data_IF_918651662641
#
_entry.id   IF_918651662641
#
_cell.length_a   1.000
_cell.length_b   1.000
_cell.length_c   1.000
_cell.angle_alpha   90.00
_cell.angle_beta   90.00
_cell.angle_gamma   90.00
#
_symmetry.space_group_name_H-M   'P 1'
#
loop_
_entity.id
_entity.type
_entity.pdbx_description
1 polymer ?
#
# COMPACT_ATOMS: atom_id res chain seq x y z
N UNK A 1 17.79 -40.60 3.14
CA UNK A 1 17.93 -39.29 3.16
C UNK A 1 17.55 -38.69 2.94
N UNK A 2 16.36 -37.88 3.70
CA UNK A 2 14.98 -37.07 3.07
C UNK A 2 15.70 -35.81 2.13
N UNK A 3 15.59 -35.52 1.10
CA UNK A 3 16.22 -34.21 -0.08
C UNK A 3 15.20 -33.24 0.99
N UNK A 4 16.34 -32.77 1.75
CA UNK A 4 15.48 -31.09 2.20
C UNK A 4 16.00 -30.35 0.54
N UNK A 5 14.24 -30.62 0.36
CA UNK A 5 13.53 -29.62 -0.93
C UNK A 5 13.95 -28.12 -0.27
N UNK A 6 14.92 -27.06 -0.81
CA UNK A 6 15.55 -25.79 -0.30
C UNK A 6 14.24 -25.33 -0.68
N UNK A 7 12.99 -24.65 -0.28
CA UNK A 7 11.90 -23.80 -1.07
C UNK A 7 12.88 -22.53 -1.47
N UNK A 8 12.53 -21.74 -2.59
CA UNK A 8 13.06 -20.68 -2.59
C UNK A 8 12.63 -19.49 -1.82
N UNK A 9 13.74 -18.74 -1.51
CA UNK A 9 13.47 -17.31 -0.90
C UNK A 9 14.30 -16.46 -1.02
N UNK A 10 13.80 -15.27 -0.54
CA UNK A 10 14.29 -13.49 -1.22
C UNK A 10 14.71 -12.95 0.48
N UNK A 11 15.14 -12.31 0.11
CA UNK A 11 16.08 -11.32 1.02
C UNK A 11 14.18 -9.65 0.60
N UNK A 12 14.33 -9.55 2.31
CA UNK A 12 13.83 -8.16 2.21
C UNK A 12 14.31 -7.26 1.77
N UNK A 13 13.20 -6.52 0.93
CA UNK A 13 13.71 -5.22 0.03
C UNK A 13 13.94 -4.29 1.28
N UNK A 14 14.82 -3.05 0.46
CA UNK A 14 15.06 -2.16 1.75
C UNK A 14 13.80 -1.55 2.63
N UNK A 15 12.51 -1.13 1.92
CA UNK A 15 11.64 -0.85 2.12
C UNK A 15 10.92 -1.56 3.35
N UNK A 16 10.91 -3.18 3.50
CA UNK A 16 10.32 -4.15 3.69
C UNK A 16 11.31 -4.34 5.28
N UNK A 17 12.11 -3.91 5.51
CA UNK A 17 12.71 -4.56 6.69
C UNK A 17 12.77 -3.52 7.74
N UNK A 18 12.09 -2.45 7.47
CA UNK A 18 11.60 -1.50 8.82
C UNK A 18 10.24 -2.04 9.40
N UNK A 19 8.97 -3.23 8.71
CA UNK A 19 8.05 -3.15 9.07
C UNK A 19 7.50 -4.42 10.22
N UNK A 20 8.42 -5.50 9.98
CA UNK A 20 8.25 -6.24 11.20
C UNK A 20 8.78 -5.87 11.87
N UNK A 21 9.36 -5.06 12.49
CA UNK A 21 9.71 -4.60 13.88
C UNK A 21 9.54 -2.92 14.41
N UNK A 22 8.52 -2.73 13.62
CA UNK A 22 7.68 -1.48 13.70
C UNK A 22 5.71 -1.87 13.63
N UNK A 23 5.64 -3.05 13.38
CA UNK A 23 4.35 -3.60 13.44
C UNK A 23 3.56 -3.53 15.03
N UNK A 24 2.48 -3.78 15.12
CA UNK A 24 2.08 -3.58 16.52
C UNK A 24 0.62 -3.53 16.67
N UNK A 25 0.34 -3.95 17.65
CA UNK A 25 -1.46 -4.17 17.56
C UNK A 25 -2.38 -2.74 17.50
N UNK A 26 -1.59 -1.57 17.48
CA UNK A 26 -2.04 -0.36 16.94
C UNK A 26 -1.64 0.19 15.68
N UNK A 27 -1.13 -0.93 14.79
CA UNK A 27 -0.20 -0.27 13.37
C UNK A 27 0.33 -1.31 13.07
N UNK A 28 -1.12 -2.17 12.37
CA UNK A 28 -0.54 -3.72 11.97
C UNK A 28 0.34 -3.95 10.75
N UNK A 29 0.97 -2.80 10.02
CA UNK A 29 0.96 -2.60 8.44
C UNK A 29 0.53 -3.06 7.41
N UNK A 30 -0.72 -3.68 7.72
CA UNK A 30 -1.55 -3.88 6.90
C UNK A 30 -2.37 -2.70 6.22
N UNK A 31 -2.20 -2.89 4.84
CA UNK A 31 -3.18 -2.02 4.10
C UNK A 31 -4.26 -3.16 3.19
N UNK A 32 -5.38 -1.82 2.92
CA UNK A 32 -6.12 -2.44 2.21
C UNK A 32 -6.45 -2.03 0.78
N UNK A 33 -6.84 -2.41 -0.14
CA UNK A 33 -7.55 -1.96 -1.51
C UNK A 33 -9.30 -3.03 -1.78
N UNK A 34 -9.95 -2.63 -2.08
CA UNK A 34 -10.98 -3.31 -2.60
C UNK A 34 -11.92 -2.78 -3.73
N UNK A 35 -12.30 -3.85 -4.72
CA UNK A 35 -13.21 -3.45 -5.71
C UNK A 35 -14.91 -3.83 -5.34
N UNK A 36 -15.35 -2.96 -5.57
CA UNK A 36 -17.17 -2.58 -5.61
C UNK A 36 -17.55 -3.62 -6.97
N UNK A 37 -18.48 -4.35 -6.93
CA UNK A 37 -18.93 -4.56 -7.97
C UNK A 37 -20.22 -4.75 -8.31
N UNK A 38 -21.08 -5.04 -9.32
CA UNK A 38 -22.39 -4.68 -9.66
C UNK A 38 -23.63 -5.66 -9.11
N UNK A 39 -22.90 -6.94 -9.16
CA UNK A 39 -23.67 -8.12 -8.56
C UNK A 39 -22.45 -8.49 -7.12
N UNK A 40 -23.57 -9.78 -6.27
CA UNK A 40 -23.14 -10.48 -5.21
C UNK A 40 -21.70 -11.02 -5.42
N UNK A 41 -20.62 -11.26 -4.87
CA UNK A 41 -19.45 -11.70 -5.22
C UNK A 41 -19.83 -13.27 -5.22
N UNK A 42 -19.42 -14.30 -5.91
CA UNK A 42 -19.43 -15.81 -6.39
C UNK A 42 -18.44 -16.39 -5.45
N UNK A 43 -18.46 -16.97 -4.37
CA UNK A 43 -17.45 -17.36 -3.56
C UNK A 43 -16.28 -18.29 -4.53
N UNK A 44 -16.78 -19.51 -5.28
CA UNK A 44 -16.11 -20.57 -6.23
C UNK A 44 -15.39 -19.89 -7.11
N UNK A 45 -15.98 -18.49 -7.91
CA UNK A 45 -15.83 -18.50 -9.07
C UNK A 45 -14.16 -16.87 -8.47
N UNK A 46 -14.59 -16.41 -7.63
CA UNK A 46 -13.20 -15.88 -7.04
C UNK A 46 -12.28 -16.81 -6.40
N UNK A 47 -12.59 -18.11 -5.93
CA UNK A 47 -10.99 -19.12 -5.52
C UNK A 47 -10.84 -19.79 -7.17
N UNK A 48 -11.42 -19.48 -7.51
CA UNK A 48 -10.65 -20.10 -9.17
C UNK A 48 -9.87 -18.88 -9.90
N UNK A 49 -10.69 -17.96 -9.38
CA UNK A 49 -9.46 -16.59 -10.23
C UNK A 49 -8.18 -15.86 -9.28
N UNK A 50 -8.50 -16.35 -8.34
CA UNK A 50 -7.39 -16.11 -6.91
C UNK A 50 -6.00 -16.99 -7.13
N UNK A 51 -6.74 -18.67 -7.80
CA UNK A 51 -5.70 -19.56 -7.64
C UNK A 51 -4.77 -19.27 -9.19
N UNK A 52 -5.59 -18.79 -10.15
CA UNK A 52 -4.90 -18.37 -11.42
C UNK A 52 -4.38 -17.09 -11.35
N UNK A 53 -4.20 -15.86 -10.52
CA UNK A 53 -3.39 -14.81 -9.68
C UNK A 53 -2.60 -15.41 -9.26
N UNK A 54 -2.81 -16.55 -8.68
CA UNK A 54 -1.31 -16.55 -7.91
C UNK A 54 -0.23 -17.36 -8.69
N UNK A 55 -0.88 -18.00 -10.08
CA UNK A 55 0.13 -18.46 -10.99
C UNK A 55 1.32 -16.82 -11.32
N UNK A 56 0.48 -15.98 -11.77
CA UNK A 56 1.09 -14.60 -11.97
C UNK A 56 2.08 -13.84 -11.23
N UNK A 57 1.57 -13.84 -9.76
CA UNK A 57 2.43 -13.37 -8.57
C UNK A 57 2.99 -14.43 -7.66
N UNK A 58 3.99 -15.10 -8.07
CA UNK A 58 4.63 -16.06 -7.52
C UNK A 58 5.41 -15.24 -5.95
N UNK A 59 5.59 -14.37 -5.73
CA UNK A 59 6.34 -13.31 -4.52
C UNK A 59 4.92 -13.34 -3.60
N UNK A 60 3.71 -13.60 -3.61
CA UNK A 60 2.45 -13.66 -2.84
C UNK A 60 2.54 -14.96 -2.36
N UNK A 61 3.46 -16.16 -3.29
CA UNK A 61 3.42 -17.63 -2.07
C UNK A 61 4.35 -17.67 -0.60
N UNK A 62 4.49 -16.22 -0.47
CA UNK A 62 5.73 -16.34 0.43
C UNK A 62 5.32 -16.00 2.04
N UNK A 63 5.72 -16.65 3.04
CA UNK A 63 5.78 -16.29 4.53
C UNK A 63 7.11 -15.55 4.96
N UNK A 64 6.74 -15.04 5.61
CA UNK A 64 7.63 -13.99 6.75
C UNK A 64 8.25 -14.95 7.48
N UNK A 65 9.55 -15.41 7.26
CA UNK A 65 10.87 -16.00 8.41
C UNK A 65 11.60 -14.91 9.25
N UNK A 66 12.03 -15.50 10.09
CA UNK A 66 12.94 -14.74 11.13
C UNK A 66 14.28 -15.46 11.39
N UNK A 67 15.55 -15.39 10.86
CA UNK A 67 16.55 -15.91 10.83
C UNK A 67 17.43 -15.22 12.22
N UNK A 68 18.45 -15.23 12.50
CA UNK A 68 19.47 -15.11 13.73
C UNK A 68 19.43 -13.59 13.71
N UNK A 69 19.43 -12.86 12.82
CA UNK A 69 19.99 -11.21 12.68
C UNK A 69 18.84 -10.67 11.80
N UNK A 70 18.14 -11.32 10.72
CA UNK A 70 17.42 -10.65 10.00
C UNK A 70 16.22 -11.35 9.24
N UNK A 71 15.17 -10.99 8.92
CA UNK A 71 13.73 -11.28 8.52
C UNK A 71 14.11 -11.64 6.60
N UNK A 72 12.96 -12.34 6.26
CA UNK A 72 13.06 -12.98 5.01
C UNK A 72 12.15 -13.61 4.26
N UNK A 73 11.58 -13.64 2.70
CA UNK A 73 10.60 -14.10 2.40
C UNK A 73 10.64 -15.80 2.01
N UNK A 74 10.07 -16.73 2.28
CA UNK A 74 10.39 -18.23 1.79
C UNK A 74 9.12 -18.67 1.56
N UNK A 75 9.13 -19.06 0.05
CA UNK A 75 8.10 -19.80 -0.31
C UNK A 75 7.29 -20.79 0.25
N UNK A 76 6.14 -20.92 0.35
CA UNK A 76 4.97 -21.54 1.29
C UNK A 76 4.15 -22.49 0.44
N UNK A 77 4.16 -23.75 0.41
CA UNK A 77 2.93 -24.72 -0.51
C UNK A 77 1.71 -23.88 0.34
N UNK A 78 1.12 -23.43 1.17
CA UNK A 78 0.03 -22.83 1.95
C UNK A 78 -0.71 -22.25 0.76
N UNK A 79 -2.26 -22.72 0.87
CA UNK A 79 -3.27 -22.26 0.00
C UNK A 79 -3.54 -20.66 0.01
N UNK A 80 -3.31 -20.17 -1.48
CA UNK A 80 -4.11 -18.56 -1.26
C UNK A 80 -6.03 -19.24 -1.00
N UNK A 81 -6.83 -18.53 0.13
CA UNK A 81 -7.95 -18.99 -0.01
C UNK A 81 -8.63 -17.62 0.16
N UNK A 82 -9.96 -17.16 -0.81
CA UNK A 82 -10.93 -16.60 -0.85
C UNK A 82 -11.68 -16.55 0.45
N UNK A 83 -11.91 -15.65 1.33
CA UNK A 83 -12.83 -15.92 2.34
C UNK A 83 -13.82 -14.79 3.54
N UNK A 84 -15.19 -15.14 3.14
CA UNK A 84 -15.58 -13.97 3.96
C UNK A 84 -15.67 -12.99 4.76
N UNK A 85 -15.41 -11.97 4.84
CA UNK A 85 -14.83 -10.73 5.08
C UNK A 85 -15.41 -11.12 7.09
N UNK A 86 -14.86 -11.77 8.23
CA UNK A 86 -15.28 -11.71 9.26
C UNK A 86 -14.07 -10.73 10.45
N UNK A 87 -12.83 -10.40 9.92
CA UNK A 87 -12.24 -9.79 11.25
C UNK A 87 -12.24 -7.90 10.85
N UNK A 88 -12.24 -7.39 11.78
CA UNK A 88 -12.01 -5.69 11.46
C UNK A 88 -10.92 -5.75 10.11
N UNK A 89 -11.35 -4.52 9.45
CA UNK A 89 -10.44 -4.26 7.94
C UNK A 89 -8.93 -3.73 8.89
N UNK A 90 -8.03 -3.89 7.79
CA UNK A 90 -6.41 -4.24 8.57
C UNK A 90 -6.22 -5.35 9.84
N UNK A 91 -6.78 -6.30 10.15
CA UNK A 91 -6.68 -6.82 11.13
C UNK A 91 -5.14 -7.69 10.82
N UNK A 92 -3.95 -7.62 11.98
CA UNK A 92 -3.24 -8.20 11.94
C UNK A 92 -2.58 -9.97 10.88
N UNK A 93 -1.69 -9.56 10.28
CA UNK A 93 -0.92 -10.50 9.42
C UNK A 93 -0.18 -11.29 10.52
N UNK A 94 0.91 -10.21 11.07
CA UNK A 94 2.19 -10.58 11.95
C UNK A 94 2.36 -9.34 13.11
N UNK A 95 3.01 -9.80 13.91
CA UNK A 95 2.97 -10.98 14.08
C UNK A 95 1.93 -12.42 14.23
N UNK A 96 1.80 -13.50 13.59
CA UNK A 96 0.58 -14.52 14.29
C UNK A 96 1.20 -15.86 14.54
N UNK A 97 0.75 -16.83 15.67
CA UNK A 97 1.15 -18.01 16.19
C UNK A 97 1.10 -18.65 14.88
N UNK A 98 0.46 -18.54 14.05
CA UNK A 98 0.44 -19.78 12.94
C UNK A 98 1.01 -18.98 11.20
N UNK A 99 1.86 -20.13 10.38
CA UNK A 99 2.40 -19.07 9.06
C UNK A 99 0.78 -18.92 8.28
N UNK A 100 1.39 -17.91 7.91
CA UNK A 100 0.37 -17.22 7.13
C UNK A 100 0.52 -16.69 6.01
N UNK A 101 -0.03 -16.26 4.36
CA UNK A 101 0.71 -15.61 3.51
C UNK A 101 0.45 -14.07 3.98
N UNK A 102 1.35 -13.49 3.44
CA UNK A 102 1.09 -12.23 3.92
C UNK A 102 0.11 -10.63 3.23
N UNK A 103 -0.98 -11.97 2.62
CA UNK A 103 -2.10 -11.22 2.39
C UNK A 103 -3.01 -12.08 2.84
N UNK A 104 -4.15 -11.43 2.79
CA UNK A 104 -5.68 -11.91 2.23
C UNK A 104 -6.97 -11.46 1.28
N UNK A 105 -7.24 -12.69 0.54
CA UNK A 105 -8.71 -11.90 -0.16
C UNK A 105 -10.00 -12.09 0.31
N UNK A 106 -10.50 -11.25 0.74
CA UNK A 106 -11.87 -11.10 1.51
C UNK A 106 -13.28 -10.68 0.59
N UNK A 107 -14.17 -11.36 0.95
CA UNK A 107 -15.36 -10.91 0.04
C UNK A 107 -16.49 -10.65 0.93
N UNK A 108 -17.37 -9.46 0.70
CA UNK A 108 -18.73 -9.41 1.32
C UNK A 108 -19.69 -8.68 0.40
N UNK A 109 -20.77 -9.52 0.26
CA UNK A 109 -21.33 -9.02 -0.62
C UNK A 109 -21.12 -8.57 -1.68
N UNK A 110 -21.04 -7.48 -2.57
CA UNK A 110 -20.52 -6.92 -3.74
C UNK A 110 -18.97 -6.53 -4.00
N UNK A 111 -18.34 -6.50 -3.04
CA UNK A 111 -17.07 -6.17 -2.51
C UNK A 111 -15.96 -7.50 -2.36
N UNK A 112 -14.69 -7.69 -3.29
CA UNK A 112 -13.79 -8.09 -3.20
C UNK A 112 -12.41 -6.75 -2.57
N UNK A 113 -11.67 -7.71 -1.58
CA UNK A 113 -10.90 -6.97 -0.67
C UNK A 113 -9.63 -7.89 -0.42
N UNK A 114 -8.82 -7.06 -0.70
CA UNK A 114 -7.10 -7.43 -0.39
C UNK A 114 -6.67 -6.74 0.48
N UNK A 115 -6.08 -7.48 1.43
CA UNK A 115 -5.55 -6.97 2.58
C UNK A 115 -3.96 -7.44 2.78
N UNK A 116 -2.92 -6.48 2.41
CA UNK A 116 -1.44 -6.60 2.27
C UNK A 116 -0.66 -6.19 3.58
N UNK A 117 0.04 -7.15 4.01
CA UNK A 117 1.17 -6.94 4.99
C UNK A 117 2.12 -6.30 4.43
N UNK A 118 2.58 -4.97 4.37
CA UNK A 118 3.18 -4.13 3.66
C UNK A 118 4.84 -4.40 3.38
N UNK A 119 5.36 -5.61 4.42
CA UNK A 119 6.84 -6.10 4.37
C UNK A 119 6.85 -7.12 2.87
N UNK A 120 5.53 -7.39 2.25
CA UNK A 120 5.24 -8.28 0.74
C UNK A 120 5.63 -7.06 -0.31
N UNK A 121 4.37 -5.99 -0.46
CA UNK A 121 4.47 -5.17 -1.52
C UNK A 121 3.96 -3.87 -1.00
N UNK A 122 4.32 -2.88 -2.18
CA UNK A 122 3.50 -1.39 -2.29
C UNK A 122 2.39 -1.08 -2.92
N UNK A 123 1.51 -0.32 -2.56
CA UNK A 123 0.39 0.15 -3.01
C UNK A 123 0.25 0.05 -4.24
N UNK A 124 1.83 0.29 -5.49
CA UNK A 124 1.18 -0.24 -6.37
C UNK A 124 1.14 -1.88 -7.19
N UNK A 125 2.31 -2.49 -6.37
CA UNK A 125 1.99 -4.10 -6.44
C UNK A 125 1.22 -4.69 -6.23
N UNK A 126 0.41 -4.25 -5.50
CA UNK A 126 -0.73 -4.89 -4.05
C UNK A 126 -2.10 -4.01 -5.44
N UNK A 127 -2.29 -3.35 -6.43
CA UNK A 127 -2.93 -2.76 -6.99
C UNK A 127 -3.19 -3.26 -8.06
N UNK A 128 -1.91 -3.49 -8.87
CA UNK A 128 -1.46 -5.03 -9.60
C UNK A 128 -2.23 -6.05 -9.69
N UNK A 129 -2.15 -6.23 -8.84
CA UNK A 129 -2.22 -7.98 -7.95
C UNK A 129 -4.09 -8.03 -7.51
N UNK A 130 -4.64 -7.15 -7.60
CA UNK A 130 -6.07 -6.51 -7.23
C UNK A 130 -6.65 -6.67 -8.76
N UNK A 131 -6.11 -5.71 -9.02
CA UNK A 131 -6.51 -5.82 -10.91
C UNK A 131 -6.57 -7.65 -11.93
N UNK A 132 -5.12 -7.77 -11.44
CA UNK A 132 -5.80 -9.24 -12.29
C UNK A 132 -6.48 -9.74 -11.44
N UNK A 133 -7.08 -9.87 -10.61
CA UNK A 133 -7.90 -10.85 -9.63
C UNK A 133 -9.20 -10.39 -9.92
N UNK A 134 -9.56 -9.30 -10.06
CA UNK A 134 -10.97 -8.96 -10.73
C UNK A 134 -10.81 -9.55 -12.15
N UNK A 135 -9.58 -9.27 -13.19
CA UNK A 135 -9.85 -9.36 -14.26
C UNK A 135 -10.41 -10.79 -14.64
N UNK A 136 -9.77 -12.16 -13.71
CA UNK A 136 -9.87 -13.61 -13.65
C UNK A 136 -11.14 -13.83 -13.37
N UNK A 137 -11.53 -12.52 -12.00
CA UNK A 137 -13.11 -13.27 -11.72
C UNK A 137 -14.00 -12.93 -12.62
N UNK A 138 -14.09 -11.95 -13.61
CA UNK A 138 -15.34 -10.69 -14.37
C UNK A 138 -14.74 -12.01 -15.39
N UNK A 139 -13.50 -12.74 -16.09
CA UNK A 139 -13.80 -13.54 -16.88
C UNK A 139 -14.00 -14.95 -16.59
N UNK A 140 -14.38 -15.58 -14.87
CA UNK A 140 -14.82 -16.96 -14.99
C UNK A 140 -16.17 -16.28 -14.74
N UNK A 141 -16.75 -15.28 -14.02
CA UNK A 141 -17.96 -15.06 -14.26
C UNK A 141 -18.95 -15.03 -15.52
N UNK A 142 -18.52 -13.88 -16.37
CA UNK A 142 -18.58 -13.28 -18.09
C UNK A 142 -17.66 -14.33 -18.84
N UNK A 143 -18.05 -15.26 -19.17
CA UNK A 143 -17.41 -15.67 -20.56
C UNK A 143 -17.64 -15.37 -21.15
N UNK A 144 -18.96 -15.11 -21.47
CA UNK A 144 -19.34 -14.21 -22.83
C UNK A 144 -18.66 -13.29 -23.43
N UNK A 145 -18.66 -12.63 -22.08
CA UNK A 145 -18.32 -10.81 -22.18
C UNK A 145 -16.64 -11.34 -23.00
N UNK A 146 -16.23 -10.42 -24.11
CA UNK A 146 -14.83 -10.25 -24.45
C UNK A 146 -14.10 -9.59 -24.16
N UNK A 147 -13.79 -10.10 -22.91
CA UNK A 147 -12.66 -9.52 -21.99
C UNK A 147 -11.54 -9.28 -22.23
N UNK A 148 -10.86 -10.05 -23.41
CA UNK A 148 -9.65 -10.44 -24.40
C UNK A 148 -9.21 -8.67 -24.72
N UNK A 149 -9.83 -7.68 -25.07
CA UNK A 149 -9.61 -6.63 -25.66
C UNK A 149 -9.01 -5.25 -24.39
N UNK A 150 -9.55 -5.90 -23.04
CA UNK A 150 -9.28 -5.34 -21.68
C UNK A 150 -8.11 -5.75 -20.87
N UNK A 151 -7.24 -6.58 -21.45
CA UNK A 151 -6.08 -7.30 -21.04
C UNK A 151 -4.89 -6.18 -19.72
N UNK A 152 -5.10 -6.19 -18.87
CA UNK A 152 -4.12 -6.25 -17.74
C UNK A 152 -2.91 -5.65 -18.26
N UNK A 153 -2.09 -4.50 -18.00
CA UNK A 153 -0.42 -4.43 -18.78
C UNK A 153 0.09 -5.69 -17.76
N UNK A 154 0.15 -5.76 -16.83
CA UNK A 154 0.88 -6.64 -15.82
C UNK A 154 0.75 -8.45 -16.49
N UNK A 155 0.21 -8.85 -17.23
CA UNK A 155 -0.28 -10.28 -18.60
C UNK A 155 0.96 -10.45 -19.35
N UNK A 156 1.74 -10.98 -19.00
CA UNK A 156 3.26 -11.15 -19.74
C UNK A 156 4.75 -10.31 -19.54
N UNK A 157 4.60 -9.92 -17.99
CA UNK A 157 5.77 -9.68 -17.63
C UNK A 157 6.45 -10.29 -16.69
N UNK A 158 8.00 -11.02 -17.11
CA UNK A 158 8.05 -11.92 -16.15
C UNK A 158 8.20 -12.44 -14.90
N UNK A 159 8.24 -13.07 -14.23
CA UNK A 159 8.29 -13.44 -12.86
C UNK A 159 9.73 -13.16 -11.81
N UNK A 160 10.49 -13.01 -12.91
CA UNK A 160 11.83 -12.33 -12.13
C UNK A 160 12.29 -11.16 -12.23
N UNK A 161 11.13 -10.39 -13.30
CA UNK A 161 11.03 -9.10 -13.53
C UNK A 161 9.90 -8.55 -12.07
N UNK A 162 9.15 -9.15 -11.75
CA UNK A 162 7.90 -8.94 -10.84
C UNK A 162 8.70 -9.17 -9.51
N UNK A 163 9.55 -10.58 -9.01
CA UNK A 163 10.21 -10.49 -8.18
C UNK A 163 10.95 -9.57 -7.64
N UNK A 164 11.76 -8.90 -8.64
CA UNK A 164 13.07 -8.45 -8.36
C UNK A 164 13.15 -7.26 -7.57
N UNK A 165 14.13 -7.08 -6.99
CA UNK A 165 14.66 -5.97 -5.49
C UNK A 165 15.28 -4.71 -6.55
N UNK A 166 13.81 -3.83 -7.19
CA UNK A 166 14.53 -2.30 -7.72
C UNK A 166 14.95 -1.39 -7.00
N UNK A 167 14.93 -1.42 -5.78
CA UNK A 167 15.87 -0.74 -4.58
C UNK A 167 17.74 -0.73 -4.56
N UNK A 168 17.77 -2.14 -5.06
CA UNK A 168 19.13 -2.77 -5.38
C UNK A 168 19.61 -2.34 -6.64
N UNK A 169 19.10 -2.83 -7.26
CA UNK A 169 19.21 -2.06 -8.96
C UNK A 169 19.82 -0.87 -8.82
N UNK A 170 19.21 0.08 -8.70
CA UNK A 170 19.11 1.49 -8.52
C UNK A 170 19.48 2.42 -7.10
N UNK A 171 20.18 1.27 -6.57
CA UNK A 171 20.97 2.10 -5.31
C UNK A 171 22.19 2.83 -6.12
N UNK A 172 22.26 4.13 -5.42
CA UNK A 172 23.26 4.91 -5.87
C UNK A 172 23.54 5.38 -3.99
N UNK A 173 24.74 5.79 -3.64
CA UNK A 173 25.61 5.73 -2.79
C UNK A 173 24.77 7.54 -2.57
N UNK A 174 24.09 7.92 -1.62
CA UNK A 174 23.35 9.45 -1.36
C UNK A 174 24.73 9.97 -0.62
N UNK A 175 24.75 11.31 -1.12
CA UNK A 175 25.71 12.28 -0.68
C UNK A 175 25.21 12.54 1.21
N UNK A 176 25.60 12.37 1.91
CA UNK A 176 25.07 12.61 3.16
C UNK A 176 24.70 14.22 3.40
N UNK A 177 23.44 14.88 3.66
CA UNK A 177 23.43 15.67 3.76
C UNK A 177 22.20 15.41 4.99
N UNK A 178 22.32 15.19 6.42
CA UNK A 178 21.09 15.17 7.75
C UNK A 178 21.48 16.26 8.48
N UNK A 179 20.55 17.29 8.09
CA UNK A 179 20.39 18.39 9.10
C UNK A 179 19.04 17.54 9.96
N UNK A 180 19.55 18.53 11.06
CA UNK A 180 17.82 17.95 12.32
C UNK A 180 16.75 18.92 12.20
N UNK A 181 15.91 18.09 11.40
CA UNK A 181 14.49 19.12 11.15
C UNK A 181 13.77 19.44 12.63
N UNK A 182 13.26 20.61 12.70
CA UNK A 182 12.46 20.76 13.71
C UNK A 182 11.06 19.57 14.03
N UNK A 183 11.01 19.29 15.44
CA UNK A 183 10.02 18.10 16.29
C UNK A 183 8.53 18.77 15.32
N UNK A 184 8.02 17.72 14.54
CA UNK A 184 6.91 18.10 13.79
C UNK A 184 5.45 18.26 15.06
N UNK A 185 3.93 18.61 14.64
CA UNK A 185 3.18 19.08 15.71
C UNK A 185 2.79 17.22 15.67
N UNK A 186 2.39 16.69 16.85
CA UNK A 186 2.01 15.31 16.48
C UNK A 186 0.30 15.36 17.26
N UNK A 187 -0.88 15.13 16.36
CA UNK A 187 -2.01 14.77 16.38
C UNK A 187 -1.92 14.19 17.86
N UNK A 188 -3.07 14.72 18.89
CA UNK A 188 -3.33 14.01 20.37
C UNK A 188 -4.19 13.58 19.90
N UNK A 189 -4.93 12.27 20.55
CA UNK A 189 -6.23 12.12 20.11
C UNK A 189 -6.10 10.24 21.30
N UNK A 190 -7.04 9.76 21.84
CA UNK A 190 -7.42 8.44 22.56
C UNK A 190 -7.64 7.26 21.31
N UNK A 191 -6.58 6.23 21.33
CA UNK A 191 -6.05 5.03 20.39
C UNK A 191 -7.51 4.33 20.52
N UNK A 192 -7.92 3.66 19.39
CA UNK A 192 -9.12 2.85 19.48
C UNK A 192 -8.48 1.39 19.96
N UNK A 193 -9.20 1.19 20.88
CA UNK A 193 -9.32 -0.53 21.20
C UNK A 193 -7.91 -1.33 20.36
N UNK A 194 -7.33 -2.07 20.83
CA UNK A 194 -6.22 -3.00 20.05
C UNK A 194 -7.04 -3.51 18.99
N UNK A 195 -5.97 -3.79 17.67
CA UNK A 195 -6.47 -4.14 16.47
C UNK A 195 -7.92 -3.76 16.32
N UNK A 196 -8.28 -2.26 16.34
CA UNK A 196 -9.62 -1.75 15.51
C UNK A 196 -9.06 -0.90 15.04
N UNK A 197 -9.81 -0.53 13.72
CA UNK A 197 -9.58 0.62 12.75
C UNK A 197 -11.20 1.54 12.58
N UNK A 198 -11.16 2.20 12.54
CA UNK A 198 -12.05 3.38 12.19
C UNK A 198 -11.95 3.81 10.60
N UNK A 199 -12.53 3.78 9.99
CA UNK A 199 -12.57 4.38 8.59
C UNK A 199 -13.47 5.31 8.01
N UNK A 200 -12.64 6.28 7.45
CA UNK A 200 -13.33 7.79 7.44
C UNK A 200 -13.77 7.51 5.59
N UNK A 201 -14.84 7.53 5.30
CA UNK A 201 -14.62 7.65 3.57
C UNK A 201 -15.18 8.81 2.75
N UNK A 202 -14.60 9.75 1.74
CA UNK A 202 -15.45 10.50 1.33
C UNK A 202 -15.19 10.82 0.03
N UNK A 203 -16.60 10.99 -1.05
CA UNK A 203 -16.25 10.76 -2.25
C UNK A 203 -16.39 12.09 -2.49
N UNK A 204 -15.66 12.10 -3.84
CA UNK A 204 -15.80 13.97 -4.77
C UNK A 204 -15.17 13.50 -5.90
N UNK A 205 -15.69 14.18 -6.80
CA UNK A 205 -15.85 14.70 -8.43
C UNK A 205 -14.32 14.81 -8.56
N UNK A 206 -13.49 13.69 -9.12
CA UNK A 206 -12.27 13.82 -9.88
C UNK A 206 -12.18 14.84 -11.16
N UNK A 207 -13.57 15.02 -11.97
CA UNK A 207 -13.21 16.35 -12.59
C UNK A 207 -13.71 17.43 -11.79
N UNK A 208 -14.05 17.98 -11.18
CA UNK A 208 -13.95 19.08 -9.88
C UNK A 208 -12.38 19.17 -9.30
N UNK A 209 -12.50 18.10 -8.66
CA UNK A 209 -10.86 18.43 -7.97
C UNK A 209 -10.17 18.61 -9.03
N UNK A 210 -10.12 18.26 -10.17
CA UNK A 210 -9.20 18.23 -11.52
C UNK A 210 -8.94 19.74 -11.57
N UNK A 211 -10.04 20.52 -11.79
CA UNK A 211 -10.30 21.54 -12.27
C UNK A 211 -9.73 22.53 -11.33
N UNK A 212 -9.98 22.04 -10.16
CA UNK A 212 -9.70 23.31 -9.29
C UNK A 212 -8.36 23.06 -8.88
N UNK A 213 -7.46 21.90 -9.20
CA UNK A 213 -5.76 21.62 -8.97
C UNK A 213 -5.36 22.63 -10.35
N UNK A 214 -6.03 22.19 -11.77
CA UNK A 214 -5.14 23.02 -13.01
C UNK A 214 -5.63 24.57 -12.46
N UNK A 215 -6.49 25.41 -12.37
CA UNK A 215 -7.03 26.85 -12.03
C UNK A 215 -5.91 27.36 -11.04
N UNK A 216 -5.23 26.09 -10.06
CA UNK A 216 -4.17 26.58 -9.55
C UNK A 216 -2.82 26.44 -10.07
N UNK A 217 -2.68 25.50 -11.12
CA UNK A 217 -1.51 25.22 -11.68
C UNK A 217 -0.62 24.35 -10.71
N UNK A 218 -1.09 23.28 -9.93
CA UNK A 218 -1.16 22.40 -9.15
C UNK A 218 -1.48 21.17 -9.45
N UNK A 219 -0.62 20.23 -8.73
CA UNK A 219 -1.53 18.66 -8.86
C UNK A 219 -2.23 18.26 -8.03
N UNK A 220 -2.93 17.26 -8.31
CA UNK A 220 -3.91 17.05 -6.99
C UNK A 220 -3.22 16.15 -5.89
N UNK A 221 -2.36 15.81 -5.82
CA UNK A 221 -1.38 15.62 -4.87
C UNK A 221 -0.93 16.98 -3.95
N UNK A 222 -0.24 17.85 -4.92
CA UNK A 222 0.05 19.17 -4.22
C UNK A 222 -0.96 19.99 -3.44
N UNK A 223 -2.72 19.53 -4.48
CA UNK A 223 -3.59 20.50 -3.63
C UNK A 223 -4.05 19.84 -2.12
N UNK A 224 -4.30 18.57 -2.29
CA UNK A 224 -4.79 17.81 -1.44
C UNK A 224 -3.81 17.97 -0.38
N UNK A 225 -2.56 17.85 -0.11
CA UNK A 225 -1.01 18.12 0.88
C UNK A 225 -1.38 19.34 1.19
N UNK A 226 -1.69 20.23 0.80
CA UNK A 226 -1.78 21.64 1.59
C UNK A 226 -2.76 21.99 2.17
N UNK A 227 -3.96 21.51 1.65
CA UNK A 227 -5.36 20.81 2.39
C UNK A 227 -5.06 20.43 3.55
N UNK A 228 -4.82 19.54 3.28
CA UNK A 228 -4.49 18.53 4.74
C UNK A 228 -3.74 19.23 5.83
N UNK A 229 -2.07 19.97 5.34
CA UNK A 229 -1.69 20.44 6.51
C UNK A 229 -2.95 21.57 6.84
N UNK A 230 -3.31 22.02 6.09
CA UNK A 230 -4.08 23.64 6.55
C UNK A 230 -4.97 23.07 7.72
N UNK A 231 -5.84 22.19 7.61
CA UNK A 231 -6.73 21.35 8.13
C UNK A 231 -6.18 20.84 9.50
N UNK A 232 -5.13 20.37 9.21
CA UNK A 232 -4.37 20.12 10.53
C UNK A 232 -4.17 21.21 11.77
N UNK A 233 -3.99 22.19 11.07
CA UNK A 233 -3.29 23.06 11.38
C UNK A 233 -4.55 23.74 12.31
N UNK A 234 -5.97 24.21 11.38
CA UNK A 234 -6.91 24.64 12.01
C UNK A 234 -7.06 24.05 13.23
N UNK A 235 -6.94 22.56 13.05
CA UNK A 235 -7.81 21.64 14.83
C UNK A 235 -5.85 21.75 15.91
N UNK A 236 -5.73 22.32 15.61
CA UNK A 236 -4.10 22.57 16.18
C UNK A 236 -4.94 23.39 17.72
N UNK A 237 -4.61 22.99 18.83
CA UNK A 237 -4.69 23.91 20.01
C UNK A 237 -3.66 25.11 19.94
N UNK A 238 -4.17 26.33 19.99
CA UNK A 238 -2.71 28.07 20.14
C UNK A 238 -1.60 27.27 20.40
N UNK A 239 -1.70 26.95 22.07
CA UNK A 239 -0.17 26.35 22.32
C UNK A 239 1.03 25.69 21.60
N UNK A 240 -0.03 24.65 20.25
CA UNK A 240 0.64 24.03 19.96
C UNK A 240 1.31 24.47 18.32
N UNK A 241 0.59 25.63 17.82
CA UNK A 241 1.07 26.33 16.62
C UNK A 241 2.12 26.95 16.69
N UNK A 242 3.04 26.95 17.41
CA UNK A 242 4.59 27.15 17.18
C UNK A 242 5.37 25.78 16.54
N UNK A 243 4.35 24.57 16.49
CA UNK A 243 5.60 23.36 15.80
C UNK A 243 4.95 23.62 14.23
N UNK A 244 6.01 23.28 13.56
CA UNK A 244 5.86 23.19 12.01
C UNK A 244 4.71 21.77 11.86
N UNK A 245 3.55 21.82 10.85
CA UNK A 245 2.98 20.90 10.22
C UNK A 245 3.85 19.90 9.66
N UNK A 246 3.87 18.73 9.51
CA UNK A 246 4.60 17.62 8.22
C UNK A 246 3.81 16.66 7.63
N UNK A 247 3.57 16.53 6.51
CA UNK A 247 2.67 15.53 5.83
C UNK A 247 4.08 14.51 5.36
N UNK A 248 3.31 13.03 5.57
CA UNK A 248 4.23 12.43 4.64
C UNK A 248 3.58 11.78 3.59
N UNK A 249 4.24 12.02 2.32
CA UNK A 249 3.71 11.87 1.17
C UNK A 249 4.38 10.50 0.83
N UNK A 250 3.63 9.45 0.37
CA UNK A 250 4.79 8.34 -0.66
C UNK A 250 4.99 8.82 -1.72
N UNK A 251 5.66 7.97 -2.65
CA UNK A 251 6.13 8.18 -3.86
C UNK A 251 6.57 7.43 -4.84
N UNK A 252 5.73 6.47 -5.80
CA UNK A 252 5.88 5.56 -6.50
C UNK A 252 7.28 5.52 -7.69
N UNK A 253 8.17 4.76 -7.28
CA UNK A 253 9.30 5.54 -8.34
C UNK A 253 9.03 4.56 -9.39
N UNK A 254 8.36 3.81 -9.42
CA UNK A 254 8.29 3.17 -10.93
C UNK A 254 7.71 4.07 -12.00
N UNK A 255 7.53 5.64 -11.51
CA UNK A 255 7.26 6.81 -11.84
C UNK A 255 8.30 7.16 -12.53
N UNK A 256 9.66 6.97 -12.15
CA UNK A 256 11.15 7.46 -12.52
C UNK A 256 11.88 6.21 -12.78
N UNK A 257 12.10 5.69 -12.71
CA UNK A 257 12.66 4.00 -12.56
C UNK A 257 11.95 2.86 -13.17
N UNK A 258 12.28 2.69 -14.60
CA UNK A 258 11.64 1.47 -15.08
C UNK A 258 12.10 0.52 -14.27
N UNK A 259 10.75 -0.19 -13.63
CA UNK A 259 10.44 -1.16 -13.39
C UNK A 259 9.37 -2.21 -13.14
N UNK A 260 8.79 -2.82 -12.91
CA UNK A 260 7.82 -4.04 -13.04
C UNK A 260 7.91 -4.83 -12.01
N UNK A 261 8.51 -4.51 -11.14
CA UNK A 261 8.51 -5.62 -9.30
C UNK A 261 7.12 -5.23 -9.10
N UNK A 262 6.36 -6.39 -8.26
CA UNK A 262 5.37 -6.55 -7.83
C UNK A 262 5.60 -6.00 -5.74
N UNK A 263 7.50 -6.29 -5.32
CA UNK A 263 7.64 -5.75 -4.11
C UNK A 263 7.63 -4.30 -3.89
N UNK A 264 7.87 -3.99 -2.88
CA UNK A 264 7.95 -2.18 -2.49
C UNK A 264 9.26 -1.45 -3.80
N UNK A 265 8.97 -0.66 -4.16
CA UNK A 265 9.66 0.33 -4.72
C UNK A 265 8.80 1.43 -4.57
N UNK A 266 9.35 2.15 -3.73
CA UNK A 266 8.54 3.61 -3.23
C UNK A 266 9.64 4.65 -2.36
N UNK A 267 9.78 6.03 -2.41
CA UNK A 267 10.29 6.88 -1.45
C UNK A 267 9.16 7.43 -0.70
N UNK A 268 9.41 8.11 0.63
CA UNK A 268 8.65 9.20 0.89
C UNK A 268 9.16 10.35 0.68
N UNK A 269 8.05 11.17 0.92
CA UNK A 269 8.74 12.83 0.83
C UNK A 269 8.18 13.65 2.25
N UNK A 270 8.57 14.27 2.91
CA UNK A 270 8.17 14.87 4.06
C UNK A 270 8.16 16.89 4.27
N UNK A 271 6.34 16.92 2.94
CA UNK A 271 6.30 18.27 3.36
C UNK A 271 5.72 18.43 4.48
N UNK A 272 6.62 20.00 5.10
CA UNK A 272 6.69 20.90 5.93
C UNK A 272 6.22 21.96 6.13
N UNK A 273 4.97 22.77 6.79
CA UNK A 273 4.93 23.81 6.76
C UNK A 273 4.81 24.31 8.03
N UNK A 274 5.44 25.48 8.11
CA UNK A 274 5.52 26.32 10.31
C UNK A 274 4.47 27.66 9.88
N UNK A 275 3.48 27.40 10.18
CA UNK A 275 2.42 28.56 9.85
C UNK A 275 2.59 29.41 11.00
N UNK A 276 3.47 29.30 11.66
CA UNK A 276 3.76 30.64 12.80
C UNK A 276 4.59 31.38 12.37
N UNK A 277 5.37 31.24 10.84
CA UNK A 277 6.44 32.14 10.12
C UNK A 277 5.49 32.62 8.96
N UNK A 278 4.35 31.92 8.23
CA UNK A 278 4.19 31.85 6.93
C UNK A 278 2.60 32.13 7.31
N UNK A 279 2.18 32.48 6.26
CA UNK A 279 0.66 32.52 5.93
C UNK A 279 -0.29 31.14 6.43
N UNK A 280 -1.43 31.73 6.77
CA UNK A 280 -2.71 30.72 6.86
C UNK A 280 -2.81 30.44 5.88
N UNK A 281 -2.87 30.96 4.26
CA UNK A 281 -3.99 31.32 3.47
C UNK A 281 -3.24 30.22 2.37
N UNK A 282 -4.56 29.31 1.61
CA UNK A 282 -4.18 28.15 0.81
C UNK A 282 -3.02 28.21 0.09
N UNK A 283 -3.51 29.45 -0.81
CA UNK A 283 -2.56 29.67 -2.12
C UNK A 283 -0.97 29.91 -1.51
N UNK A 284 -0.83 30.26 0.00
CA UNK A 284 0.36 30.82 0.52
C UNK A 284 1.30 29.00 0.11
N UNK A 285 0.16 28.55 1.22
CA UNK A 285 0.43 26.94 1.45
C UNK A 285 0.40 26.14 0.25
N UNK A 286 0.39 26.44 -0.51
CA UNK A 286 0.40 25.22 -1.95
C UNK A 286 1.57 26.05 -2.77
N UNK A 287 2.26 27.36 -2.88
CA UNK A 287 3.24 28.15 -3.08
C UNK A 287 4.65 27.15 -2.65
N UNK A 288 4.29 26.80 -1.25
CA UNK A 288 5.47 25.80 -0.61
C UNK A 288 4.94 24.14 -0.97
N UNK A 289 4.26 23.95 -1.04
CA UNK A 289 3.59 22.53 -1.21
C UNK A 289 4.16 22.14 -3.04
N UNK A 290 4.49 23.02 -3.74
CA UNK A 290 4.94 22.96 -4.75
C UNK A 290 6.86 22.66 -5.31
#
# INVERSE_FOLDING_TARGET
>A
MMDRNYLPWWRLDNAAKIFPSTSSAHDSKVFRFFCELEEDVEPAALQTALDKTMEQFPIYRCVLRRGWFWYYLEESPLPALARPEQLPPCFPIYPSPWRSLLFRVLYYRRRISLEVYHVLSDGAGALDFLRVLVYEYLYVRHPEDNLSANRVPVLGISDQQKEADSFKKYYEKPERRFGLSPSAYQIPGNRLPKNQLAILEGKISVKELLACARARKVTITELLTAALLRSIYEGMPVRSRKKPVVVTVPVNLRNYFPSFSSRNFFAIIHVGYDFSKNSTDLEAVLDQVK
#
